data_IF_158319360012
#
_entry.id   IF_158319360012
#
_cell.length_a   1.000
_cell.length_b   1.000
_cell.length_c   1.000
_cell.angle_alpha   90.00
_cell.angle_beta   90.00
_cell.angle_gamma   90.00
#
_symmetry.space_group_name_H-M   'P 1'
#
loop_
_entity.id
_entity.type
_entity.pdbx_description
1 polymer ?
#
# COMPACT_ATOMS: atom_id res chain seq x y z
N UNK A 1 -18.08 27.93 6.10
CA UNK A 1 -16.82 26.94 6.69
C UNK A 1 -17.27 25.74 5.33
N UNK A 2 -16.97 25.58 4.32
CA UNK A 2 -17.68 24.48 3.47
C UNK A 2 -17.44 23.10 3.58
N UNK A 3 -18.31 22.17 3.96
CA UNK A 3 -18.19 21.29 4.77
C UNK A 3 -18.05 20.06 4.03
N UNK A 4 -17.00 19.31 4.79
CA UNK A 4 -16.53 18.28 4.49
C UNK A 4 -17.29 17.41 3.49
N UNK A 5 -17.59 16.90 1.87
CA UNK A 5 -18.03 16.18 1.59
C UNK A 5 -17.68 14.91 2.04
N UNK A 6 -18.39 13.52 2.24
CA UNK A 6 -17.98 12.77 3.21
C UNK A 6 -17.30 12.12 2.00
N UNK A 7 -16.02 11.73 2.05
CA UNK A 7 -14.94 10.89 1.09
C UNK A 7 -15.40 9.50 0.83
N UNK A 8 -14.97 9.38 -0.60
CA UNK A 8 -15.89 8.24 -0.94
C UNK A 8 -14.35 6.81 -0.60
N UNK A 9 -14.76 5.57 -0.01
CA UNK A 9 -14.29 4.34 0.54
C UNK A 9 -13.88 3.99 -0.47
N UNK A 10 -12.20 3.92 -0.95
CA UNK A 10 -11.39 3.04 -2.15
C UNK A 10 -11.17 1.78 -1.13
N UNK A 11 -12.30 0.20 -1.87
CA UNK A 11 -11.72 -0.99 -1.56
C UNK A 11 -10.46 -1.01 -1.88
N UNK A 12 -9.80 -2.01 -1.27
CA UNK A 12 -8.57 -2.35 -2.30
C UNK A 12 -8.92 -3.85 -1.64
N UNK A 13 -8.29 -4.86 -3.16
CA UNK A 13 -8.24 -6.43 -2.60
C UNK A 13 -6.78 -6.76 -2.98
N UNK A 14 -6.66 -7.76 -1.60
CA UNK A 14 -5.82 -8.44 -1.54
C UNK A 14 -5.18 -9.06 -3.09
N UNK A 15 -3.82 -9.07 -3.30
CA UNK A 15 -3.54 -9.79 -4.21
C UNK A 15 -2.31 -10.50 -3.80
N UNK A 16 -1.15 -11.42 -4.85
CA UNK A 16 -0.21 -11.81 -4.24
C UNK A 16 0.70 -11.07 -3.86
N UNK A 17 1.68 -12.28 -2.79
CA UNK A 17 2.58 -11.64 -1.95
C UNK A 17 1.91 -10.39 -1.11
N UNK A 18 0.97 -10.57 -0.99
CA UNK A 18 0.01 -9.23 0.32
C UNK A 18 0.11 -8.20 -0.58
N UNK A 19 0.22 -7.84 -1.73
CA UNK A 19 -0.02 -6.46 -2.41
C UNK A 19 -1.44 -5.77 -2.36
N UNK A 20 -1.97 -5.13 -2.35
CA UNK A 20 -3.35 -4.31 -2.67
C UNK A 20 -3.52 -3.76 -3.88
N UNK A 21 -4.51 -3.56 -4.38
CA UNK A 21 -4.62 -2.84 -5.37
C UNK A 21 -6.21 -2.52 -5.66
N UNK A 22 -6.96 -1.24 -6.26
CA UNK A 22 -8.33 -0.79 -5.73
C UNK A 22 -8.13 0.43 -6.91
N UNK A 23 -10.09 0.39 -7.55
CA UNK A 23 -10.20 1.09 -8.13
C UNK A 23 -10.96 2.74 -7.73
N UNK A 24 -10.44 4.11 -8.56
CA UNK A 24 -11.60 4.87 -7.76
C UNK A 24 -12.01 5.94 -8.79
N UNK A 25 -12.96 6.87 -8.82
CA UNK A 25 -13.74 6.98 -9.80
C UNK A 25 -14.62 8.51 -9.05
N UNK A 26 -14.94 9.17 -9.90
CA UNK A 26 -16.37 10.07 -10.19
C UNK A 26 -16.53 10.25 -11.70
N UNK A 27 -18.10 10.39 -11.52
CA UNK A 27 -18.56 11.42 -12.32
C UNK A 27 -19.18 12.92 -11.47
N UNK A 28 -17.90 14.07 -12.29
CA UNK A 28 -18.07 15.12 -12.00
C UNK A 28 -19.60 16.20 -12.87
N UNK A 29 -19.74 17.09 -11.88
CA UNK A 29 -20.60 17.61 -12.88
C UNK A 29 -20.51 19.70 -12.14
N UNK A 30 -20.40 20.23 -13.42
CA UNK A 30 -20.75 21.62 -13.18
C UNK A 30 -21.00 22.08 -11.65
N UNK A 31 -20.19 22.53 -10.42
CA UNK A 31 -20.98 22.93 -9.68
C UNK A 31 -20.98 24.83 -9.51
N UNK A 32 -21.71 25.02 -9.38
CA UNK A 32 -21.64 26.73 -9.78
C UNK A 32 -21.28 27.37 -11.40
N UNK A 33 -21.30 28.58 -11.41
CA UNK A 33 -20.42 29.03 -12.59
C UNK A 33 -19.03 28.96 -13.26
N UNK A 34 -18.33 28.68 -12.23
CA UNK A 34 -16.86 28.40 -12.59
C UNK A 34 -16.14 26.67 -12.78
N UNK A 35 -17.10 25.93 -12.39
CA UNK A 35 -16.84 24.77 -12.55
C UNK A 35 -16.06 23.58 -12.36
N UNK A 36 -15.34 24.25 -11.26
CA UNK A 36 -14.40 23.99 -10.37
C UNK A 36 -14.89 22.63 -9.46
N UNK A 37 -14.29 21.35 -9.31
CA UNK A 37 -13.93 20.38 -8.31
C UNK A 37 -13.11 20.41 -7.51
N UNK A 38 -13.59 19.30 -5.67
CA UNK A 38 -12.68 18.56 -5.46
C UNK A 38 -13.63 17.52 -4.94
N UNK A 39 -12.61 16.15 -5.21
CA UNK A 39 -13.29 15.22 -4.75
C UNK A 39 -11.75 14.26 -3.74
N UNK A 40 -12.84 13.85 -2.78
CA UNK A 40 -11.56 13.35 -1.46
C UNK A 40 -12.55 11.59 -1.50
N UNK A 41 -11.21 10.89 -1.83
CA UNK A 41 -11.13 9.41 -1.35
C UNK A 41 -10.14 9.09 -0.60
N UNK A 42 -10.57 7.91 0.52
CA UNK A 42 -10.09 7.32 1.34
C UNK A 42 -9.82 5.72 1.30
N UNK A 43 -8.57 5.17 1.37
CA UNK A 43 -8.59 3.69 1.96
C UNK A 43 -7.78 3.69 2.79
N UNK A 44 -7.20 2.30 3.14
CA UNK A 44 -7.09 1.81 4.66
C UNK A 44 -5.46 0.87 4.35
N UNK A 45 -4.50 0.88 4.82
CA UNK A 45 -2.77 0.14 4.48
C UNK A 45 -3.40 -0.24 6.05
N UNK A 46 -3.05 -1.42 6.14
CA UNK A 46 -2.66 -2.69 7.24
C UNK A 46 -2.02 -2.65 7.57
N UNK A 47 -0.27 -1.83 6.88
CA UNK A 47 1.04 -1.72 7.35
C UNK A 47 1.24 -0.79 6.46
N UNK A 48 2.96 -0.94 6.75
CA UNK A 48 3.45 0.61 6.02
C UNK A 48 4.02 -0.46 4.64
N UNK A 49 4.40 0.50 3.44
CA UNK A 49 4.47 -0.15 2.45
C UNK A 49 4.89 0.85 1.21
N UNK A 50 4.82 0.58 0.26
CA UNK A 50 5.23 1.73 -0.76
C UNK A 50 3.61 1.67 -1.80
N UNK A 51 2.56 2.90 -1.84
CA UNK A 51 1.68 2.83 -2.89
C UNK A 51 2.21 3.57 -3.88
N UNK A 52 1.72 3.23 -5.08
CA UNK A 52 1.73 4.04 -6.75
C UNK A 52 0.06 3.82 -6.81
N UNK A 53 -0.21 5.09 -7.45
CA UNK A 53 -1.26 5.34 -8.29
C UNK A 53 -1.54 6.04 -9.28
N UNK A 54 -2.22 5.99 -10.25
CA UNK A 54 -2.51 6.35 -11.81
C UNK A 54 -4.07 7.13 -11.44
N UNK A 55 -4.10 8.12 -12.79
CA UNK A 55 -5.32 8.68 -12.93
C UNK A 55 -5.50 8.91 -13.73
N UNK A 56 -6.61 9.06 -14.97
CA UNK A 56 -6.92 9.63 -16.38
C UNK A 56 -8.60 10.01 -16.51
N UNK A 57 -8.78 11.23 -17.51
CA UNK A 57 -10.13 11.34 -18.00
C UNK A 57 -9.42 11.75 -19.42
N UNK A 58 -10.90 11.41 -20.28
CA UNK A 58 -10.87 11.60 -21.70
C UNK A 58 -11.92 12.50 -21.82
N UNK A 59 -12.24 13.35 -22.97
CA UNK A 59 -13.16 14.38 -23.67
C UNK A 59 -14.01 13.63 -24.57
N UNK A 60 -15.21 14.14 -25.00
CA UNK A 60 -15.68 13.80 -25.99
C UNK A 60 -15.54 15.38 -26.64
N UNK A 61 -15.92 16.50 -25.77
CA UNK A 61 -16.63 17.53 -26.44
C UNK A 61 -16.25 18.53 -24.76
N UNK A 62 -16.52 19.69 -24.99
CA UNK A 62 -16.30 21.00 -23.68
C UNK A 62 -17.30 20.34 -22.41
N UNK A 63 -18.25 20.27 -22.77
CA UNK A 63 -19.33 19.32 -21.28
C UNK A 63 -18.92 18.27 -20.81
N UNK A 64 -18.32 17.31 -21.31
CA UNK A 64 -17.00 16.52 -21.13
C UNK A 64 -15.78 16.48 -20.47
N UNK A 65 -15.30 17.46 -21.17
CA UNK A 65 -14.47 17.87 -20.29
C UNK A 65 -14.05 17.68 -19.05
N UNK A 66 -12.46 17.54 -18.79
CA UNK A 66 -11.97 17.94 -17.16
C UNK A 66 -10.36 18.02 -17.34
N UNK A 67 -10.21 19.69 -16.57
CA UNK A 67 -8.72 19.97 -16.61
C UNK A 67 -8.60 19.64 -15.01
N UNK A 68 -7.67 18.70 -15.08
CA UNK A 68 -6.79 18.22 -13.65
C UNK A 68 -6.06 19.33 -12.92
N UNK A 69 -6.32 20.23 -11.91
CA UNK A 69 -5.28 21.30 -11.40
C UNK A 69 -4.70 21.18 -10.43
N UNK A 70 -5.10 19.69 -9.87
CA UNK A 70 -3.40 18.46 -8.75
C UNK A 70 -4.45 17.49 -8.07
N UNK A 71 -3.55 16.88 -7.90
CA UNK A 71 -4.05 15.44 -7.42
C UNK A 71 -2.89 15.21 -6.46
N UNK A 72 -3.33 14.35 -5.47
CA UNK A 72 -2.75 14.92 -4.26
C UNK A 72 -3.20 13.26 -3.41
N UNK A 73 -2.05 13.06 -3.17
CA UNK A 73 -2.00 11.36 -2.33
C UNK A 73 -1.41 11.60 -0.70
N UNK A 74 -1.79 11.80 0.31
CA UNK A 74 -1.31 12.31 1.61
C UNK A 74 -0.15 13.80 1.65
N UNK A 75 -1.57 14.68 0.52
CA UNK A 75 -0.48 16.33 0.08
C UNK A 75 0.51 16.19 -0.78
N UNK A 76 0.79 14.63 -1.35
CA UNK A 76 2.20 14.67 -1.96
C UNK A 76 1.64 14.53 -3.81
N UNK A 77 2.50 15.68 -4.47
CA UNK A 77 1.59 15.66 -5.88
C UNK A 77 1.79 14.79 -6.66
N UNK A 78 1.06 14.29 -7.38
CA UNK A 78 1.17 13.56 -8.83
C UNK A 78 1.86 14.27 -10.03
N UNK A 79 2.49 13.57 -10.76
CA UNK A 79 3.24 14.30 -11.53
C UNK A 79 2.01 13.80 -12.97
N UNK A 80 1.43 15.33 -13.29
CA UNK A 80 0.07 15.59 -14.38
C UNK A 80 0.81 15.49 -15.66
N UNK A 81 -0.35 15.08 -16.86
CA UNK A 81 0.06 15.68 -18.31
C UNK A 81 -0.36 16.75 -18.39
N UNK A 82 0.01 17.71 -19.09
CA UNK A 82 -0.83 19.14 -20.23
C UNK A 82 -1.96 18.74 -20.07
N UNK A 83 -2.82 19.87 -20.04
CA UNK A 83 -4.10 19.77 -19.88
C UNK A 83 -4.81 19.56 -21.56
N UNK A 84 -5.90 19.07 -21.71
CA UNK A 84 -5.99 18.50 -23.20
C UNK A 84 -7.27 17.47 -23.05
N UNK A 85 -7.53 16.77 -24.61
CA UNK A 85 -8.06 16.02 -24.68
C UNK A 85 -8.54 14.30 -23.84
N UNK A 86 -7.03 14.05 -23.48
CA UNK A 86 -6.43 13.22 -22.54
C UNK A 86 -5.95 14.06 -21.26
N UNK A 87 -6.46 13.30 -20.04
CA UNK A 87 -5.16 13.63 -19.10
C UNK A 87 -5.11 12.67 -18.27
N UNK A 88 -3.81 12.62 -17.85
CA UNK A 88 -3.53 11.68 -16.54
C UNK A 88 -2.70 12.21 -16.02
N UNK A 89 -2.10 11.53 -14.83
CA UNK A 89 -1.07 11.53 -13.62
C UNK A 89 -1.02 10.76 -13.12
N UNK A 90 0.27 10.48 -12.35
CA UNK A 90 0.69 9.30 -11.74
C UNK A 90 1.54 9.95 -10.58
N UNK A 91 1.53 8.61 -9.37
CA UNK A 91 2.60 8.49 -8.61
C UNK A 91 2.98 7.55 -8.29
N UNK A 92 4.47 7.28 -8.34
CA UNK A 92 4.81 5.95 -8.57
C UNK A 92 5.99 5.81 -6.70
N UNK A 93 6.04 4.72 -6.05
CA UNK A 93 7.27 4.72 -4.97
C UNK A 93 6.93 5.46 -3.76
N UNK A 94 5.72 5.94 -3.93
CA UNK A 94 5.31 6.25 -2.70
C UNK A 94 5.27 5.93 -1.14
N UNK A 95 6.07 6.27 -0.16
CA UNK A 95 6.10 5.53 1.21
C UNK A 95 5.04 5.58 2.09
N UNK A 96 4.37 5.07 2.43
CA UNK A 96 3.08 5.19 2.91
C UNK A 96 3.13 4.27 3.99
N UNK A 97 2.78 4.97 5.38
CA UNK A 97 2.61 4.11 6.48
C UNK A 97 0.88 3.25 6.77
N UNK A 98 0.93 2.65 7.75
CA UNK A 98 -0.39 1.55 7.96
C UNK A 98 -0.77 3.11 8.22
N UNK A 99 -2.81 2.29 7.82
CA UNK A 99 -3.76 3.60 8.41
C UNK A 99 -4.37 4.10 6.68
N UNK A 100 -5.26 5.00 7.69
CA UNK A 100 -6.15 5.95 6.26
C UNK A 100 -5.19 6.82 5.73
N UNK A 101 -5.48 6.16 4.25
CA UNK A 101 -4.97 7.28 3.30
C UNK A 101 -5.64 8.07 2.70
N UNK A 102 -5.28 9.51 1.90
CA UNK A 102 -6.19 9.98 1.28
C UNK A 102 -5.84 11.05 0.22
N UNK A 103 -6.39 10.77 -0.98
CA UNK A 103 -6.56 11.12 -2.28
C UNK A 103 -7.35 12.25 -2.51
N UNK A 104 -7.02 13.34 -3.19
CA UNK A 104 -7.56 14.46 -3.51
C UNK A 104 -6.98 15.14 -4.43
N UNK A 105 -8.47 15.24 -5.29
CA UNK A 105 -8.23 14.66 -7.30
C UNK A 105 -9.11 16.87 -7.30
N UNK A 106 -8.30 17.62 -7.66
CA UNK A 106 -8.90 19.34 -8.26
C UNK A 106 -9.31 19.36 -9.39
N UNK A 107 -10.01 19.95 -9.91
CA UNK A 107 -9.88 20.60 -11.13
C UNK A 107 -11.24 21.01 -11.76
N UNK A 108 -10.80 21.31 -12.86
CA UNK A 108 -12.19 21.98 -13.59
C UNK A 108 -13.06 21.21 -14.72
N UNK A 109 -14.30 20.80 -14.07
CA UNK A 109 -15.16 20.14 -15.39
C UNK A 109 -16.24 21.46 -16.20
N UNK A 110 -16.43 20.96 -17.26
CA UNK A 110 -16.83 21.88 -18.36
C UNK A 110 -18.19 21.49 -18.29
N UNK A 111 -18.65 20.66 -17.17
CA UNK A 111 -20.01 19.64 -17.46
C UNK A 111 -20.43 18.42 -16.25
N UNK A 112 -20.64 16.99 -17.59
CA UNK A 112 -20.51 16.45 -17.03
C UNK A 112 -19.45 15.49 -17.24
N UNK A 113 -18.60 15.62 -16.65
CA UNK A 113 -17.01 15.16 -17.06
C UNK A 113 -17.23 13.72 -16.24
N UNK A 114 -15.86 12.46 -16.70
CA UNK A 114 -15.42 11.26 -15.41
C UNK A 114 -14.42 11.14 -15.40
N UNK A 115 -13.64 10.57 -14.43
CA UNK A 115 -12.15 10.51 -14.14
C UNK A 115 -12.39 8.95 -13.40
N UNK A 116 -11.00 8.06 -13.24
CA UNK A 116 -11.00 7.27 -13.17
C UNK A 116 -9.44 6.87 -13.16
N UNK A 117 -9.19 5.83 -11.79
CA UNK A 117 -7.76 5.95 -12.10
C UNK A 117 -7.68 4.61 -11.05
N UNK A 118 -6.29 3.87 -10.54
CA UNK A 118 -5.71 2.43 -10.17
C UNK A 118 -4.79 3.16 -8.65
N UNK A 119 -4.95 2.70 -7.56
CA UNK A 119 -4.20 2.45 -6.69
C UNK A 119 -3.23 0.44 -6.56
N UNK A 120 -2.08 0.91 -6.64
CA UNK A 120 -1.75 -0.72 -6.04
C UNK A 120 -0.43 -0.13 -5.03
N UNK A 121 -0.67 -0.97 -4.45
CA UNK A 121 0.48 -1.23 -2.69
C UNK A 121 1.02 -2.45 -2.47
N UNK A 122 2.12 -2.21 -2.24
CA UNK A 122 3.32 -3.05 -1.85
C UNK A 122 3.44 -2.78 -0.03
N UNK A 123 3.44 -4.09 0.58
CA UNK A 123 3.98 -3.91 2.35
C UNK A 123 5.04 -3.82 2.19
N UNK A 124 5.78 -3.26 2.80
CA UNK A 124 7.33 -3.17 3.16
C UNK A 124 7.23 -4.44 4.28
N UNK A 125 7.65 -5.71 3.53
CA UNK A 125 8.28 -6.50 4.17
C UNK A 125 9.30 -6.61 5.64
N UNK A 126 8.38 -7.08 6.50
CA UNK A 126 8.45 -7.06 7.75
C UNK A 126 9.85 -7.61 7.88
N UNK A 127 10.89 -6.59 8.33
CA UNK A 127 12.38 -7.51 8.57
C UNK A 127 11.73 -7.86 10.21
N UNK A 128 12.53 -9.04 10.85
CA UNK A 128 12.30 -9.82 12.15
C UNK A 128 12.78 -8.79 12.73
N UNK A 129 12.26 -8.81 14.00
CA UNK A 129 12.76 -7.72 14.95
C UNK A 129 14.10 -8.42 15.36
N UNK A 130 15.08 -7.57 16.06
CA UNK A 130 16.02 -8.15 16.25
C UNK A 130 15.81 -8.83 17.86
N UNK A 131 14.60 -9.08 18.49
CA UNK A 131 14.21 -9.89 19.59
C UNK A 131 14.11 -11.39 18.51
N UNK A 132 13.30 -11.51 17.60
CA UNK A 132 13.41 -12.74 16.72
C UNK A 132 14.60 -13.14 16.11
N UNK A 133 15.63 -12.12 15.84
CA UNK A 133 17.32 -12.34 15.28
C UNK A 133 17.58 -12.95 17.10
N UNK A 134 17.56 -12.23 18.06
CA UNK A 134 18.11 -13.14 19.25
C UNK A 134 17.56 -14.53 20.36
N UNK A 135 16.27 -14.77 19.56
CA UNK A 135 15.15 -15.56 19.98
C UNK A 135 15.80 -17.07 18.89
N UNK A 136 16.26 -16.69 17.87
CA UNK A 136 16.32 -17.03 16.72
C UNK A 136 18.22 -17.97 17.20
N UNK A 137 19.08 -16.93 17.47
CA UNK A 137 20.42 -17.24 18.27
C UNK A 137 20.38 -17.92 19.54
N UNK A 138 19.63 -17.68 20.34
CA UNK A 138 19.00 -18.58 21.75
C UNK A 138 18.62 -20.00 21.40
N UNK A 139 18.15 -20.21 20.70
CA UNK A 139 17.46 -21.86 20.14
C UNK A 139 18.59 -22.15 19.90
N UNK A 140 19.47 -21.73 18.66
CA UNK A 140 21.10 -22.48 18.16
C UNK A 140 21.99 -22.73 19.29
N UNK A 141 21.81 -21.46 20.33
CA UNK A 141 23.06 -21.83 21.62
C UNK A 141 22.60 -23.03 22.45
N UNK A 142 21.28 -22.83 22.37
CA UNK A 142 20.57 -24.07 23.47
C UNK A 142 20.48 -25.52 22.97
N UNK A 143 20.84 -25.55 21.46
CA UNK A 143 20.63 -26.67 20.82
C UNK A 143 21.77 -26.78 20.87
N UNK A 144 23.00 -26.74 20.51
CA UNK A 144 24.35 -26.35 20.64
C UNK A 144 24.78 -26.70 21.87
N UNK A 145 24.42 -26.66 23.03
CA UNK A 145 24.90 -26.65 24.10
C UNK A 145 24.21 -27.76 24.41
N UNK A 146 23.04 -28.65 24.09
CA UNK A 146 22.95 -29.41 24.56
C UNK A 146 23.45 -31.16 24.23
N UNK A 147 24.11 -30.59 22.73
CA UNK A 147 25.13 -31.53 22.14
C UNK A 147 26.52 -31.83 22.60
N UNK A 148 26.84 -30.83 23.12
CA UNK A 148 28.44 -30.94 23.63
C UNK A 148 28.31 -31.14 24.98
N UNK A 149 27.07 -31.34 25.75
CA UNK A 149 26.97 -32.16 27.13
C UNK A 149 26.78 -33.55 26.99
N UNK A 150 26.45 -34.11 25.97
CA UNK A 150 26.03 -35.42 25.78
C UNK A 150 27.61 -35.91 25.31
N UNK A 151 28.56 -36.53 26.50
CA UNK A 151 30.17 -37.44 26.22
C UNK A 151 29.21 -38.15 26.74
N UNK A 152 28.80 -39.85 25.82
CA UNK A 152 28.57 -40.59 26.57
C UNK A 152 29.85 -41.51 27.38
N UNK A 153 29.94 -41.10 28.85
CA UNK A 153 30.86 -42.46 28.77
C UNK A 153 30.72 -43.75 28.52
N UNK A 154 31.33 -44.28 27.65
CA UNK A 154 31.79 -45.34 27.19
C UNK A 154 31.74 -46.43 28.78
N UNK A 155 30.82 -46.73 29.48
CA UNK A 155 30.82 -47.94 30.23
C UNK A 155 31.20 -49.09 29.10
N UNK A 156 32.65 -49.34 29.18
CA UNK A 156 33.16 -50.64 29.50
C UNK A 156 32.21 -51.61 30.19
N UNK A 157 31.53 -52.08 30.30
CA UNK A 157 30.78 -53.17 31.18
C UNK A 157 31.61 -54.24 30.62
N UNK A 158 32.68 -54.58 32.06
CA UNK A 158 33.56 -55.78 31.78
C UNK A 158 32.86 -56.94 32.46
N UNK A 159 32.42 -57.43 31.24
CA UNK A 159 31.35 -58.97 31.58
C UNK A 159 32.52 -60.23 31.98
N UNK A 160 32.75 -60.15 33.24
CA UNK A 160 33.32 -61.43 33.93
C UNK A 160 32.82 -62.69 33.41
N UNK A 161 33.64 -63.62 32.71
CA UNK A 161 32.82 -64.97 32.56
C UNK A 161 34.05 -65.59 33.74
N UNK A 162 33.05 -66.49 34.87
CA UNK A 162 33.31 -67.45 35.71
C UNK A 162 33.30 -68.92 34.79
N UNK A 163 33.98 -69.77 34.62
CA UNK A 163 33.73 -71.08 34.00
C UNK A 163 33.57 -71.75 35.29
N UNK A 164 33.44 -72.77 35.45
CA UNK A 164 32.89 -73.72 36.38
C UNK A 164 33.27 -75.22 35.23
#
# INVERSE_FOLDING_TARGET
>A
MPTAANAVEVVLEEGDGGTLTGEFGAVVRASGESGDFTREFTFTLPVDGTTAASISTVRVDAMTDINFTSVLLNGVAFSLSPNGGVEFGSIEGLATLAGVQTLVVNGFSGGNGSFAGTISFVPTAAVPEPGTWALLMLGFAAVGFSMRRKKPELRETRVRYNFA
#
